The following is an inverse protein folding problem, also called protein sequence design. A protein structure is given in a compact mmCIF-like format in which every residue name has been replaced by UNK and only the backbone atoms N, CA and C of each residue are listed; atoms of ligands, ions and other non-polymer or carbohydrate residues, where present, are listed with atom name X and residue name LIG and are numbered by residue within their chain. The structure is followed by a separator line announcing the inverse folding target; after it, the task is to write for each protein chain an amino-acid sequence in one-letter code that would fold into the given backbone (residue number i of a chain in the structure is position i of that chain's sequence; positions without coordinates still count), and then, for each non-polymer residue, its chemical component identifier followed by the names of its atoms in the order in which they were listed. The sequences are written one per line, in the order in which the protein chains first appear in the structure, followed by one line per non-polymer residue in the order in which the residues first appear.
data_IF_950740726247
#
_entry.id   IF_950740726247
#
_cell.length_a   1.000
_cell.length_b   1.000
_cell.length_c   1.000
_cell.angle_alpha   90.00
_cell.angle_beta   90.00
_cell.angle_gamma   90.00
#
_symmetry.space_group_name_H-M   'P 1'
#
loop_
_entity.id
_entity.type
_entity.pdbx_description
1 polymer ?
#
# COMPACT_ATOMS: atom_id res chain seq x y z
N UNK A 1 -6.94 -5.58 61.51
CA UNK A 1 -7.53 -4.37 61.99
C UNK A 1 -7.22 -3.11 61.08
N UNK A 2 -7.89 -2.18 60.68
CA UNK A 2 -7.99 -1.62 59.69
C UNK A 2 -7.44 -0.27 60.26
N UNK A 3 -6.79 1.27 60.49
CA UNK A 3 -6.75 2.33 61.14
C UNK A 3 -6.48 3.00 59.71
N UNK A 4 -7.28 4.00 59.50
CA UNK A 4 -7.03 5.44 58.25
C UNK A 4 -6.38 6.38 59.16
N UNK A 5 -5.35 7.34 58.60
CA UNK A 5 -5.13 8.48 58.72
C UNK A 5 -5.02 8.98 57.49
N UNK A 6 -6.21 10.09 56.69
CA UNK A 6 -6.03 10.93 56.27
C UNK A 6 -5.36 12.50 56.64
N UNK A 7 -4.17 12.76 55.76
CA UNK A 7 -3.67 14.12 56.22
C UNK A 7 -3.52 15.08 55.04
N UNK A 8 -4.76 15.88 54.63
CA UNK A 8 -4.42 16.48 53.77
C UNK A 8 -3.87 18.20 54.15
N UNK A 9 -3.31 18.22 53.46
CA UNK A 9 -2.51 19.76 53.19
C UNK A 9 -1.57 20.62 51.91
N UNK A 10 -2.05 21.52 51.81
CA UNK A 10 -2.68 22.04 50.39
C UNK A 10 -1.25 23.50 50.16
N UNK A 11 -0.97 23.58 48.80
CA UNK A 11 -0.36 25.00 48.39
C UNK A 11 0.56 25.65 48.93
N UNK A 12 1.54 26.02 48.05
CA UNK A 12 1.89 27.13 47.80
C UNK A 12 2.87 27.49 46.30
N UNK A 13 2.73 28.54 45.30
CA UNK A 13 3.26 29.02 43.77
C UNK A 13 4.54 29.81 44.65
N UNK A 14 5.46 29.32 42.77
CA UNK A 14 5.73 30.81 42.28
C UNK A 14 6.26 30.44 40.80
N UNK A 15 5.68 31.17 39.84
CA UNK A 15 6.21 31.62 38.22
C UNK A 15 6.73 32.96 38.43
N UNK A 16 8.26 32.56 37.91
CA UNK A 16 8.74 33.76 37.27
C UNK A 16 9.43 33.18 35.35
N UNK A 17 8.98 33.93 34.55
CA UNK A 17 8.89 33.68 33.39
C UNK A 17 10.35 34.88 33.14
N UNK A 18 11.51 35.20 32.40
CA UNK A 18 12.27 36.20 31.80
C UNK A 18 13.39 35.07 31.21
N UNK A 19 13.26 35.19 29.74
CA UNK A 19 13.87 34.62 28.85
C UNK A 19 15.26 35.37 27.95
N UNK A 20 16.05 34.81 27.27
CA UNK A 20 16.83 35.14 26.43
C UNK A 20 18.09 34.34 26.12
N UNK A 21 18.35 33.54 25.26
CA UNK A 21 17.95 33.18 23.59
C UNK A 21 19.50 32.82 22.69
N UNK A 22 18.12 31.51 21.71
CA UNK A 22 19.16 31.54 20.26
C UNK A 22 20.20 31.36 20.30
N UNK A 23 20.74 29.60 19.90
CA UNK A 23 21.12 29.29 18.53
C UNK A 23 21.00 27.85 17.77
N UNK A 24 20.22 28.12 16.47
CA UNK A 24 19.57 27.07 16.51
C UNK A 24 20.06 25.48 15.63
N UNK A 25 19.65 24.85 15.96
CA UNK A 25 19.30 23.39 14.74
C UNK A 25 17.71 22.97 14.67
N UNK A 26 16.83 24.04 13.96
CA UNK A 26 16.08 23.19 12.78
C UNK A 26 17.01 22.67 11.99
N UNK A 27 16.98 21.31 12.44
CA UNK A 27 16.94 19.97 11.06
C UNK A 27 15.46 19.69 11.52
N UNK A 28 14.65 20.78 11.10
CA UNK A 28 13.68 19.87 10.06
C UNK A 28 14.59 18.78 9.53
N UNK A 29 14.10 17.62 10.60
CA UNK A 29 13.91 16.08 10.07
C UNK A 29 12.39 16.16 10.15
N UNK A 30 12.09 16.27 7.81
CA UNK A 30 11.70 15.31 7.40
C UNK A 30 12.02 14.14 7.79
N UNK A 31 11.43 13.62 8.78
CA UNK A 31 10.98 12.15 8.82
C UNK A 31 10.73 12.01 7.26
N UNK A 32 11.33 11.63 6.46
CA UNK A 32 10.62 10.62 5.41
C UNK A 32 9.51 9.69 6.22
N UNK A 33 8.10 10.21 6.13
CA UNK A 33 6.73 9.55 6.36
C UNK A 33 6.65 8.28 5.47
N UNK A 34 8.19 7.50 5.03
CA UNK A 34 7.63 6.80 4.36
C UNK A 34 7.44 5.42 5.36
N UNK A 35 6.30 4.43 4.05
CA UNK A 35 5.66 3.45 4.54
C UNK A 35 6.36 2.60 5.13
N UNK A 36 6.42 1.80 6.25
CA UNK A 36 7.64 0.87 7.04
C UNK A 36 7.36 -0.40 6.06
N UNK A 37 6.62 -0.31 4.93
CA UNK A 37 6.60 -1.42 3.85
C UNK A 37 8.06 -1.32 2.93
N UNK A 38 9.44 -0.43 3.15
CA UNK A 38 9.95 0.28 1.87
C UNK A 38 11.63 -0.29 2.83
N UNK A 39 11.25 -0.98 4.37
CA UNK A 39 12.86 -0.89 4.74
C UNK A 39 13.62 -2.00 4.07
N UNK A 40 13.46 -2.90 3.44
CA UNK A 40 13.78 -4.35 2.35
C UNK A 40 13.86 -3.78 0.97
N UNK A 41 13.49 -2.77 0.37
CA UNK A 41 13.29 -2.43 -1.05
C UNK A 41 12.63 -3.06 -1.32
N UNK A 42 11.16 -3.89 -1.27
CA UNK A 42 10.38 -4.96 -1.66
C UNK A 42 8.99 -4.11 -0.48
N UNK A 43 7.31 -4.55 -1.89
CA UNK A 43 6.53 -4.33 -0.83
C UNK A 43 5.81 -6.03 -1.29
N UNK A 44 5.76 -6.64 0.10
CA UNK A 44 4.83 -7.97 -0.30
C UNK A 44 3.29 -7.64 -0.31
N UNK A 45 2.67 -8.55 -0.86
CA UNK A 45 1.41 -8.53 -0.81
C UNK A 45 0.76 -8.55 0.53
N UNK A 46 0.91 -8.68 1.69
CA UNK A 46 0.57 -7.93 2.93
C UNK A 46 0.02 -6.72 2.79
N UNK A 47 1.56 -6.05 3.14
CA UNK A 47 2.23 -4.81 3.14
C UNK A 47 1.31 -3.98 1.66
N UNK A 48 1.43 -4.12 0.58
CA UNK A 48 0.53 -3.89 -0.50
C UNK A 48 -1.24 -3.68 0.05
N UNK A 49 -1.78 -4.97 0.20
CA UNK A 49 -3.08 -4.60 0.81
C UNK A 49 -3.33 -4.04 1.91
N UNK A 50 -2.68 -3.32 2.81
CA UNK A 50 -2.42 -3.07 4.25
C UNK A 50 -2.51 -1.61 3.89
N UNK A 51 -1.49 -1.18 3.26
CA UNK A 51 -1.43 0.28 2.54
C UNK A 51 -2.62 0.26 1.73
N UNK A 52 -3.61 -0.31 1.02
CA UNK A 52 -4.82 0.12 0.36
C UNK A 52 -5.92 0.04 1.26
N UNK A 53 -5.67 -0.63 2.61
CA UNK A 53 -7.02 -0.51 3.63
C UNK A 53 -6.88 0.72 4.55
N UNK A 54 -5.47 1.43 4.18
CA UNK A 54 -4.93 2.65 5.05
C UNK A 54 -5.82 3.92 3.97
N UNK A 55 -5.56 3.62 3.13
CA UNK A 55 -6.31 4.79 2.08
C UNK A 55 -7.49 4.85 2.36
N UNK A 56 -8.50 3.59 1.89
CA UNK A 56 -9.83 3.27 2.03
C UNK A 56 -9.94 3.41 3.51
N UNK A 57 -9.71 3.64 4.67
CA UNK A 57 -9.93 4.54 5.41
C UNK A 57 -10.03 5.67 5.87
N UNK A 58 -8.56 6.31 4.81
CA UNK A 58 -8.19 7.86 5.10
C UNK A 58 -9.92 8.00 4.54
N UNK A 59 -10.13 8.19 3.53
CA UNK A 59 -11.27 8.70 2.60
C UNK A 59 -12.90 7.95 3.48
N UNK A 60 -13.08 7.25 4.16
CA UNK A 60 -13.85 7.20 4.86
C UNK A 60 -13.96 7.95 5.79
N UNK A 61 -13.01 8.44 6.61
CA UNK A 61 -12.70 9.45 7.66
C UNK A 61 -13.33 10.51 7.10
N UNK A 62 -13.25 10.79 5.91
CA UNK A 62 -13.29 12.03 5.12
C UNK A 62 -14.82 11.87 4.73
N UNK A 63 -15.63 10.61 4.92
CA UNK A 63 -16.80 10.43 4.31
C UNK A 63 -16.94 10.35 2.76
N UNK A 64 -16.06 9.82 2.17
CA UNK A 64 -15.88 8.58 0.90
C UNK A 64 -15.66 7.27 0.87
N UNK A 65 -16.44 6.91 -0.27
CA UNK A 65 -15.80 5.33 -0.36
C UNK A 65 -15.71 4.93 -1.50
N UNK A 66 -14.30 4.01 -1.20
CA UNK A 66 -14.06 3.79 -2.78
C UNK A 66 -14.78 2.56 -3.03
N UNK A 67 -15.28 2.35 -4.66
CA UNK A 67 -15.67 1.11 -5.07
C UNK A 67 -14.65 0.38 -5.74
N UNK A 68 -14.69 -1.27 -5.01
CA UNK A 68 -13.80 -2.08 -5.49
C UNK A 68 -13.92 -2.94 -6.60
N UNK A 69 -13.91 -3.24 -7.54
CA UNK A 69 -14.35 -4.22 -8.66
C UNK A 69 -13.73 -5.43 -8.79
N UNK A 70 -12.25 -5.89 -8.89
CA UNK A 70 -11.62 -6.86 -9.02
C UNK A 70 -10.16 -6.32 -8.13
N UNK A 71 -9.74 -7.55 -8.41
CA UNK A 71 -7.91 -8.02 -8.35
C UNK A 71 -7.85 -8.91 -9.36
N UNK A 72 -6.94 -8.12 -10.05
CA UNK A 72 -6.26 -8.82 -11.28
C UNK A 72 -4.74 -8.56 -11.17
N UNK A 73 -3.94 -9.59 -11.51
CA UNK A 73 -2.57 -10.19 -11.22
C UNK A 73 -2.13 -9.91 -9.82
N UNK A 74 -2.81 -10.05 -8.82
CA UNK A 74 -2.53 -9.42 -7.67
C UNK A 74 -2.77 -7.91 -7.26
N UNK A 75 -3.13 -7.28 -8.17
CA UNK A 75 -3.26 -5.89 -8.15
C UNK A 75 -5.01 -5.44 -7.72
N UNK A 76 -5.15 -4.38 -6.78
CA UNK A 76 -6.79 -4.10 -6.71
C UNK A 76 -6.91 -2.93 -7.33
N UNK A 77 -8.41 -3.36 -8.18
CA UNK A 77 -8.97 -2.49 -9.45
C UNK A 77 -10.14 -1.81 -8.62
N UNK A 78 -10.02 -0.79 -8.49
CA UNK A 78 -11.26 -0.06 -7.89
C UNK A 78 -11.39 1.56 -8.39
N UNK A 79 -12.28 2.31 -8.05
CA UNK A 79 -12.74 3.98 -8.24
C UNK A 79 -13.04 4.74 -7.63
N UNK A 80 -12.29 5.69 -7.42
CA UNK A 80 -12.29 7.02 -6.58
C UNK A 80 -13.76 7.82 -6.45
N UNK A 81 -14.60 8.03 -5.62
CA UNK A 81 -15.44 9.19 -5.98
C UNK A 81 -15.19 10.63 -6.62
N UNK A 82 -16.15 10.55 -7.67
CA UNK A 82 -15.42 12.24 -7.79
C UNK A 82 -15.72 13.15 -6.66
N UNK A 83 -16.38 13.08 -5.78
CA UNK A 83 -16.44 14.18 -4.39
C UNK A 83 -14.67 14.44 -3.75
N UNK A 84 -14.47 13.04 -3.45
CA UNK A 84 -13.00 13.35 -3.25
C UNK A 84 -12.24 14.03 -3.89
N UNK A 85 -11.87 13.74 -5.22
CA UNK A 85 -11.01 13.63 -6.32
C UNK A 85 -11.43 15.56 -6.35
N UNK A 86 -12.15 16.34 -6.88
CA UNK A 86 -12.96 17.38 -6.65
C UNK A 86 -12.39 17.89 -5.20
N UNK A 87 -12.76 17.57 -3.77
CA UNK A 87 -11.99 18.56 -2.87
C UNK A 87 -10.05 18.19 -2.29
N UNK A 88 -10.09 17.35 -3.22
CA UNK A 88 -8.49 17.25 -2.83
C UNK A 88 -7.92 15.91 -2.05
N UNK A 89 -9.17 15.21 -1.67
CA UNK A 89 -9.12 14.44 -0.46
C UNK A 89 -8.44 13.12 -0.77
N UNK A 90 -8.52 12.86 -1.95
CA UNK A 90 -8.15 11.51 -2.49
C UNK A 90 -6.69 11.86 -2.57
N UNK A 91 -6.30 12.74 -3.48
CA UNK A 91 -4.94 12.98 -3.57
C UNK A 91 -4.30 13.19 -1.91
N UNK A 92 -4.38 13.36 -1.15
CA UNK A 92 -3.93 13.43 0.12
C UNK A 92 -4.04 12.09 0.42
N UNK A 93 -4.78 11.47 1.01
CA UNK A 93 -4.86 9.96 1.47
C UNK A 93 -4.60 9.00 0.52
N UNK A 94 -4.72 9.05 -0.65
CA UNK A 94 -3.32 8.27 -1.91
C UNK A 94 -1.71 8.80 -1.64
N UNK A 95 -1.39 10.16 -1.24
CA UNK A 95 -0.15 10.02 -1.44
C UNK A 95 0.59 9.50 -0.11
N UNK A 96 -0.28 9.94 1.00
CA UNK A 96 0.36 9.45 2.38
C UNK A 96 0.25 8.00 3.16
N UNK A 97 -0.84 7.77 1.97
CA UNK A 97 -1.26 5.98 2.44
C UNK A 97 -0.91 4.73 1.34
N UNK A 98 -0.73 4.89 0.36
CA UNK A 98 -0.50 4.08 -0.57
C UNK A 98 0.15 4.11 -1.98
N UNK A 99 0.25 5.56 -2.56
CA UNK A 99 1.54 6.02 -3.72
C UNK A 99 2.47 5.38 -3.47
N UNK A 100 3.26 5.10 -2.71
CA UNK A 100 4.77 4.77 -3.02
C UNK A 100 4.67 2.97 -2.70
N UNK A 101 3.66 2.26 -2.08
CA UNK A 101 3.60 1.05 -2.30
C UNK A 101 2.98 0.68 -3.11
N UNK A 102 1.78 1.13 -3.83
CA UNK A 102 1.64 1.03 -5.14
C UNK A 102 2.14 1.40 -6.05
N UNK A 103 2.97 2.16 -6.07
CA UNK A 103 4.07 2.34 -7.35
C UNK A 103 5.06 1.55 -7.18
N UNK A 104 5.61 0.91 -5.94
CA UNK A 104 6.37 -0.34 -6.19
C UNK A 104 6.03 -1.71 -6.44
N UNK A 105 4.73 -1.55 -6.14
CA UNK A 105 3.83 -2.61 -6.20
C UNK A 105 3.63 -3.24 -7.61
N UNK A 106 3.22 -2.19 -8.39
CA UNK A 106 2.69 -2.28 -9.76
C UNK A 106 3.89 -1.96 -10.79
N UNK A 107 5.26 -1.71 -10.40
CA UNK A 107 6.04 -2.25 -11.36
C UNK A 107 6.78 -3.63 -11.35
N UNK A 108 6.42 -4.00 -10.05
CA UNK A 108 6.83 -5.64 -10.12
C UNK A 108 5.49 -6.65 -10.87
N UNK A 109 4.69 -5.95 -10.85
CA UNK A 109 3.14 -6.73 -11.21
C UNK A 109 2.17 -6.32 -12.80
N UNK A 110 3.09 -5.05 -13.34
CA UNK A 110 2.77 -5.03 -14.86
C UNK A 110 3.34 -6.09 -15.87
N UNK A 111 2.89 -7.05 -15.88
CA UNK A 111 2.90 -7.62 -17.50
C UNK A 111 2.19 -7.70 -18.48
N UNK A 112 2.04 -6.44 -19.34
CA UNK A 112 2.02 -6.07 -20.42
C UNK A 112 2.46 -6.63 -21.53
N UNK A 113 3.59 -7.66 -21.78
CA UNK A 113 4.77 -8.06 -22.21
C UNK A 113 3.89 -8.71 -23.70
N UNK A 114 5.37 -9.04 -24.74
CA UNK A 114 4.36 -9.67 -25.93
C UNK A 114 4.83 -10.70 -25.11
N UNK A 115 5.94 -11.82 -24.54
CA UNK A 115 5.55 -12.79 -24.27
C UNK A 115 4.78 -13.04 -22.99
N UNK A 116 4.44 -11.98 -22.13
CA UNK A 116 2.80 -12.64 -20.99
C UNK A 116 1.84 -12.75 -22.70
N UNK A 117 1.61 -12.09 -23.54
CA UNK A 117 0.20 -11.99 -24.18
C UNK A 117 1.02 -13.48 -25.07
N UNK A 118 1.98 -13.79 -25.23
CA UNK A 118 2.04 -15.17 -26.26
C UNK A 118 2.17 -16.28 -25.08
N UNK A 119 2.18 -16.18 -24.08
CA UNK A 119 1.88 -17.22 -22.63
C UNK A 119 0.71 -17.54 -21.95
N UNK A 120 0.30 -16.13 -22.11
CA UNK A 120 -1.55 -16.29 -22.19
C UNK A 120 -2.19 -17.16 -23.31
N UNK A 121 -1.84 -16.90 -24.25
CA UNK A 121 -2.68 -17.09 -25.91
C UNK A 121 -2.29 -18.67 -25.80
N UNK A 122 -0.84 -19.33 -25.42
CA UNK A 122 -0.58 -20.53 -25.66
C UNK A 122 -1.27 -21.22 -24.18
N UNK A 123 -1.06 -21.02 -22.94
CA UNK A 123 -1.67 -21.40 -21.92
C UNK A 123 -3.67 -22.21 -22.62
N UNK A 124 -4.32 -21.26 -22.54
CA UNK A 124 -5.53 -21.16 -23.42
C UNK A 124 -5.60 -22.31 -24.73
N UNK A 125 -5.16 -22.17 -25.85
CA UNK A 125 -4.55 -22.93 -26.33
C UNK A 125 -4.35 -24.27 -26.16
N UNK A 126 -3.52 -24.48 -25.04
CA UNK A 126 -3.47 -25.78 -24.45
C UNK A 126 -4.73 -26.21 -23.16
N UNK A 127 -5.61 -25.67 -23.23
CA UNK A 127 -6.87 -25.37 -22.39
C UNK A 127 -6.72 -25.33 -21.09
N UNK A 128 -5.85 -24.31 -20.82
CA UNK A 128 -5.62 -23.93 -19.86
C UNK A 128 -6.00 -23.03 -18.97
N UNK A 129 -6.90 -22.86 -18.03
CA UNK A 129 -7.10 -21.51 -17.88
C UNK A 129 -5.55 -20.15 -17.50
N UNK A 130 -5.43 -19.20 -18.04
CA UNK A 130 -3.78 -18.54 -17.49
C UNK A 130 -4.03 -18.39 -16.34
N UNK A 131 -3.16 -17.92 -15.23
CA UNK A 131 -2.73 -17.25 -14.28
C UNK A 131 -2.88 -15.53 -14.61
N UNK A 132 -2.86 -14.95 -13.79
CA UNK A 132 -2.95 -13.60 -13.66
C UNK A 132 -1.40 -13.13 -13.93
N UNK A 133 -0.31 -13.37 -13.14
CA UNK A 133 0.54 -13.01 -13.39
C UNK A 133 1.60 -14.07 -14.14
N UNK A 134 2.60 -13.49 -14.85
CA UNK A 134 3.75 -14.43 -16.26
C UNK A 134 4.28 -15.73 -14.96
N UNK A 135 4.47 -15.07 -13.64
CA UNK A 135 4.98 -16.09 -13.32
C UNK A 135 3.90 -17.72 -12.75
N UNK A 136 2.36 -17.38 -12.60
CA UNK A 136 1.71 -18.35 -12.16
C UNK A 136 1.27 -18.74 -13.83
N UNK A 137 1.22 -17.96 -15.03
CA UNK A 137 1.41 -18.81 -16.05
C UNK A 137 2.29 -19.46 -16.26
N UNK A 138 3.57 -19.05 -15.60
CA UNK A 138 4.65 -20.32 -16.08
C UNK A 138 5.16 -20.95 -15.35
N UNK A 139 4.36 -21.17 -13.78
CA UNK A 139 4.24 -22.30 -13.64
C UNK A 139 2.88 -23.32 -13.62
N UNK A 140 1.62 -22.97 -14.64
CA UNK A 140 1.16 -23.46 -15.21
C UNK A 140 1.34 -24.50 -16.18
N UNK A 141 2.22 -23.97 -17.27
CA UNK A 141 3.12 -24.36 -18.79
C UNK A 141 3.73 -25.68 -17.99
N UNK A 142 4.46 -25.09 -16.61
CA UNK A 142 5.60 -26.48 -16.13
C UNK A 142 4.69 -27.14 -15.64
N UNK A 143 3.81 -27.32 -14.61
CA UNK A 143 3.04 -28.06 -14.10
C UNK A 143 2.36 -29.15 -15.10
N UNK A 144 2.13 -28.12 -15.96
CA UNK A 144 1.09 -29.42 -17.16
C UNK A 144 1.97 -30.07 -18.16
N UNK A 145 3.25 -30.63 -17.92
CA UNK A 145 4.60 -31.19 -18.34
C UNK A 145 5.13 -30.41 -19.63
N UNK A 146 4.64 -29.22 -19.97
CA UNK A 146 5.34 -28.71 -21.05
C UNK A 146 6.35 -27.40 -20.74
N UNK A 147 7.18 -27.12 -21.88
CA UNK A 147 8.48 -25.82 -21.86
C UNK A 147 7.90 -25.22 -22.89
N UNK A 148 8.80 -24.06 -22.59
CA UNK A 148 8.59 -22.39 -23.54
C UNK A 148 8.42 -22.50 -24.85
N UNK A 149 9.04 -23.65 -25.19
CA UNK A 149 8.54 -24.34 -26.71
C UNK A 149 7.58 -24.77 -26.90
N UNK A 150 6.87 -25.16 -26.53
CA UNK A 150 5.40 -25.56 -26.82
C UNK A 150 4.97 -24.24 -26.89
N UNK A 151 5.03 -23.26 -26.69
CA UNK A 151 4.22 -21.68 -27.01
C UNK A 151 5.03 -21.10 -28.24
N UNK A 152 5.58 -21.49 -29.17
CA UNK A 152 6.26 -20.85 -30.09
C UNK A 152 5.25 -20.69 -31.08
N UNK A 153 4.08 -21.74 -31.28
CA UNK A 153 3.09 -21.66 -32.70
C UNK A 153 2.30 -20.33 -31.90
N UNK A 154 1.97 -19.77 -31.07
CA UNK A 154 1.56 -18.70 -30.46
C UNK A 154 2.07 -16.81 -30.39
N UNK A 155 3.23 -17.22 -30.60
CA UNK A 155 4.04 -15.90 -31.31
C UNK A 155 4.25 -15.30 -32.60
#
# INVERSE_FOLDING_TARGET
MRRLLVVASALLLAASLTGCGASGSNVGTTADQGHPALSDGEVSYDEYQAAFRAYSSCLEDAGYKLVVHAEENQTIQFSVPGGAVESGVDANCYDEEFAEVDATWQIAHIDTSESARILRTCLEGLGITPGESYDEMTKQLSDSGNDPSACSAYS
#
